data_IF_532691260112
#
_entry.id   IF_532691260112
#
_cell.length_a   1.000
_cell.length_b   1.000
_cell.length_c   1.000
_cell.angle_alpha   90.00
_cell.angle_beta   90.00
_cell.angle_gamma   90.00
#
_symmetry.space_group_name_H-M   'P 1'
#
loop_
_entity.id
_entity.type
_entity.pdbx_description
1 polymer ?
#
# COMPACT_ATOMS: atom_id res chain seq x y z
N UNK A 1 -20.52 -1.34 17.65
CA UNK A 1 -20.27 -2.35 16.12
C UNK A 1 -19.39 -0.94 15.27
N UNK A 2 -20.73 -1.50 14.58
CA UNK A 2 -20.56 0.16 13.27
C UNK A 2 -19.63 1.77 13.59
N UNK A 3 -20.55 2.19 14.24
CA UNK A 3 -20.22 3.59 14.55
C UNK A 3 -18.70 3.63 14.97
N UNK A 4 -17.81 2.71 15.52
CA UNK A 4 -16.81 2.81 15.96
C UNK A 4 -16.05 2.29 14.74
N UNK A 5 -15.82 1.65 13.94
CA UNK A 5 -15.21 0.82 12.66
C UNK A 5 -15.62 2.22 11.64
N UNK A 6 -16.71 2.69 11.25
CA UNK A 6 -16.95 3.80 10.24
C UNK A 6 -15.89 5.07 10.85
N UNK A 7 -15.56 5.56 11.94
CA UNK A 7 -15.10 6.23 12.16
C UNK A 7 -13.66 5.72 12.39
N UNK A 8 -13.03 4.93 12.41
CA UNK A 8 -11.86 4.43 12.60
C UNK A 8 -11.20 4.49 11.09
N UNK A 9 -12.34 4.20 10.50
CA UNK A 9 -11.83 4.06 8.75
C UNK A 9 -11.59 5.28 8.39
N UNK A 10 -12.62 6.22 8.54
CA UNK A 10 -12.68 7.45 8.09
C UNK A 10 -11.22 8.08 8.42
N UNK A 11 -11.32 7.85 9.91
CA UNK A 11 -9.84 8.74 10.77
C UNK A 11 -8.83 8.15 9.79
N UNK A 12 -8.24 6.43 9.63
CA UNK A 12 -7.44 6.60 8.72
C UNK A 12 -7.21 6.69 7.62
N UNK A 13 -8.34 6.58 6.67
CA UNK A 13 -8.66 6.87 5.64
C UNK A 13 -7.96 8.33 5.52
N UNK A 14 -8.31 9.45 5.79
CA UNK A 14 -7.67 10.93 6.35
C UNK A 14 -6.34 11.19 6.67
N UNK A 15 -6.25 10.24 7.59
CA UNK A 15 -4.79 10.55 8.37
C UNK A 15 -3.81 9.85 7.20
N UNK A 16 -3.76 9.00 6.12
CA UNK A 16 -3.31 7.92 5.20
C UNK A 16 -3.19 8.92 3.84
N UNK A 17 -3.78 9.75 3.87
CA UNK A 17 -3.82 10.74 2.51
C UNK A 17 -3.04 11.86 3.27
N UNK A 18 -3.05 12.45 4.07
CA UNK A 18 -2.45 13.35 4.79
C UNK A 18 -1.08 12.95 5.10
N UNK A 19 -0.34 11.80 5.46
CA UNK A 19 0.83 10.72 5.46
C UNK A 19 1.52 10.91 3.55
N UNK A 20 0.73 10.45 2.67
CA UNK A 20 1.40 10.75 1.78
C UNK A 20 1.53 12.23 0.84
N UNK A 21 0.67 12.79 1.39
CA UNK A 21 0.98 14.22 1.11
C UNK A 21 2.59 14.73 1.67
N UNK A 22 2.39 14.36 2.86
CA UNK A 22 3.75 15.14 3.06
C UNK A 22 4.83 14.20 2.72
N UNK A 23 5.01 12.80 2.78
CA UNK A 23 5.85 12.03 1.95
C UNK A 23 6.59 12.77 0.71
N UNK A 24 5.30 13.11 -0.20
CA UNK A 24 5.66 13.90 -0.96
C UNK A 24 6.12 15.05 -1.41
N UNK A 25 5.72 15.76 -0.24
CA UNK A 25 6.76 17.29 -0.09
C UNK A 25 8.27 17.14 0.26
N UNK A 26 7.82 15.89 1.50
CA UNK A 26 9.64 15.90 1.74
C UNK A 26 10.51 15.35 0.94
N UNK A 27 10.13 14.85 -0.04
CA UNK A 27 10.85 13.75 -1.40
C UNK A 27 11.43 15.21 -2.18
N UNK A 28 9.90 16.19 -2.43
CA UNK A 28 10.08 17.32 -3.41
C UNK A 28 11.15 18.11 -3.13
N UNK A 29 10.97 18.36 -1.24
CA UNK A 29 12.22 19.76 -0.46
C UNK A 29 13.57 18.51 -0.50
N UNK A 30 13.96 17.00 -0.68
CA UNK A 30 15.25 16.37 -0.82
C UNK A 30 15.61 16.29 -2.18
N UNK A 31 14.84 16.53 -3.18
CA UNK A 31 15.07 16.72 -4.08
C UNK A 31 15.90 18.18 -4.86
N UNK A 32 15.05 19.29 -4.43
CA UNK A 32 15.44 20.82 -4.40
C UNK A 32 16.04 21.21 -3.65
N UNK A 33 16.88 20.60 -2.02
CA UNK A 33 18.10 20.60 -1.98
C UNK A 33 19.57 20.21 -2.47
N UNK A 34 19.20 18.65 -2.62
CA UNK A 34 20.35 17.86 -3.71
C UNK A 34 20.38 19.17 -4.74
N UNK A 35 19.50 19.30 -5.91
CA UNK A 35 19.53 20.23 -7.02
C UNK A 35 20.76 21.76 -6.99
N UNK A 36 20.68 22.36 -4.96
CA UNK A 36 21.22 23.06 -4.62
C UNK A 36 22.80 22.83 -4.36
N UNK A 37 22.49 21.59 -3.89
CA UNK A 37 24.02 21.17 -3.13
C UNK A 37 24.79 21.09 -3.69
N UNK A 38 24.40 20.21 -4.81
CA UNK A 38 25.50 19.55 -5.93
C UNK A 38 26.72 20.28 -6.63
N UNK A 39 25.89 22.00 -7.35
CA UNK A 39 26.76 22.64 -8.00
C UNK A 39 27.61 23.57 -6.66
N UNK A 40 27.27 23.81 -5.68
CA UNK A 40 27.60 24.42 -4.23
C UNK A 40 28.98 23.27 -4.45
N UNK A 41 29.28 22.57 -4.30
CA UNK A 41 30.74 21.39 -3.84
C UNK A 41 31.28 22.14 -5.08
N UNK A 42 31.12 22.12 -6.75
CA UNK A 42 32.24 22.45 -7.51
C UNK A 42 32.23 24.01 -6.86
N UNK A 43 31.02 24.97 -6.97
CA UNK A 43 31.37 26.51 -6.78
C UNK A 43 32.38 26.73 -5.58
N UNK A 44 32.33 26.20 -4.73
CA UNK A 44 33.43 26.25 -3.58
C UNK A 44 34.84 25.35 -3.34
N UNK A 45 35.02 24.33 -4.31
CA UNK A 45 36.20 23.93 -4.95
C UNK A 45 36.93 24.96 -5.89
N UNK A 46 35.92 25.37 -6.26
CA UNK A 46 36.68 26.55 -7.64
C UNK A 46 36.76 27.91 -6.90
N UNK A 47 36.48 28.79 -5.40
CA UNK A 47 36.51 29.77 -5.26
C UNK A 47 38.02 29.53 -4.45
N UNK A 48 38.93 28.35 -3.77
CA UNK A 48 40.09 28.61 -3.45
C UNK A 48 41.18 29.11 -4.03
N UNK A 49 41.65 28.85 -5.11
CA UNK A 49 42.65 29.50 -6.19
C UNK A 49 42.01 30.70 -6.16
N UNK A 50 40.94 31.24 -6.77
CA UNK A 50 40.60 32.15 -7.57
C UNK A 50 41.05 33.16 -6.15
N UNK A 51 40.63 33.06 -4.53
CA UNK A 51 40.53 33.95 -3.42
C UNK A 51 41.68 33.86 -3.10
N UNK A 52 42.88 32.94 -3.40
CA UNK A 52 44.38 33.01 -3.34
C UNK A 52 45.13 34.24 -4.17
N UNK A 53 44.83 34.61 -5.10
CA UNK A 53 45.13 36.00 -5.88
C UNK A 53 45.05 37.02 -4.90
N UNK A 54 44.45 37.32 -4.22
CA UNK A 54 43.62 39.02 -3.55
C UNK A 54 43.86 38.44 -2.41
N UNK A 55 44.16 37.73 -1.26
CA UNK A 55 44.56 37.71 -0.22
C UNK A 55 45.88 36.78 -0.39
N UNK A 56 46.84 37.33 1.10
CA UNK A 56 48.60 36.31 0.86
C UNK A 56 47.87 35.72 2.29
N UNK A 57 46.58 35.30 3.06
CA UNK A 57 46.63 33.99 3.61
C UNK A 57 46.30 33.24 3.31
N UNK A 58 47.22 31.96 3.44
CA UNK A 58 46.54 30.45 3.19
C UNK A 58 45.04 30.51 3.70
N UNK A 59 44.24 30.09 2.94
CA UNK A 59 42.78 29.94 3.34
C UNK A 59 42.58 28.76 2.66
N UNK A 60 43.30 27.97 2.17
CA UNK A 60 43.27 26.72 1.67
C UNK A 60 42.44 25.66 2.80
N UNK A 61 42.52 25.76 4.10
CA UNK A 61 42.24 25.10 5.28
C UNK A 61 40.34 25.32 5.54
N UNK A 62 39.81 26.70 5.38
CA UNK A 62 38.90 26.95 5.60
C UNK A 62 37.63 26.84 4.45
N UNK A 63 38.61 26.52 3.15
CA UNK A 63 38.00 26.03 2.07
C UNK A 63 37.73 24.73 1.88
N UNK A 64 38.74 23.93 1.93
CA UNK A 64 38.58 22.39 2.66
C UNK A 64 37.55 22.06 3.37
N UNK A 65 37.11 23.16 4.92
CA UNK A 65 36.73 22.84 5.75
C UNK A 65 35.17 22.73 5.01
N UNK A 66 34.66 23.91 4.34
CA UNK A 66 33.73 24.26 3.51
C UNK A 66 33.26 22.71 2.37
N UNK A 67 33.96 22.04 2.06
CA UNK A 67 33.86 21.67 0.87
C UNK A 67 33.61 20.30 1.61
N UNK A 68 33.95 19.72 2.99
CA UNK A 68 33.98 18.88 3.71
C UNK A 68 32.35 18.63 4.57
N UNK A 69 31.91 20.13 4.79
CA UNK A 69 30.52 20.23 5.38
C UNK A 69 29.85 19.96 3.94
N UNK A 70 29.68 20.34 2.75
CA UNK A 70 28.41 20.34 1.71
C UNK A 70 28.92 19.16 1.12
N UNK A 71 29.72 18.17 1.57
CA UNK A 71 29.99 16.99 1.35
C UNK A 71 28.94 15.82 2.27
N UNK A 72 29.23 16.39 3.39
CA UNK A 72 28.38 15.76 4.84
C UNK A 72 26.56 16.15 4.47
N UNK A 73 26.61 17.17 4.28
CA UNK A 73 25.13 17.42 3.65
C UNK A 73 24.44 16.66 2.28
N UNK A 74 25.03 16.34 1.30
CA UNK A 74 25.46 15.16 0.11
C UNK A 74 25.11 14.21 0.90
N UNK A 75 25.94 13.72 1.42
CA UNK A 75 25.58 12.08 2.15
C UNK A 75 24.69 12.19 3.17
N UNK A 76 24.02 13.17 3.58
CA UNK A 76 22.89 12.80 4.65
C UNK A 76 21.36 12.98 4.00
N UNK A 77 21.61 14.12 2.02
CA UNK A 77 20.39 13.96 2.05
C UNK A 77 20.28 12.81 0.82
N UNK A 78 21.50 11.70 0.45
CA UNK A 78 21.27 10.80 -0.24
C UNK A 78 20.54 9.70 0.72
N UNK A 79 20.88 9.79 2.40
CA UNK A 79 20.49 8.65 3.08
C UNK A 79 18.69 9.28 3.47
N UNK A 80 18.41 9.96 3.29
CA UNK A 80 17.51 10.36 3.63
C UNK A 80 16.04 10.37 2.65
N UNK A 81 16.86 10.48 1.33
CA UNK A 81 16.31 9.94 -0.11
C UNK A 81 15.86 8.57 0.08
N UNK A 82 17.04 7.50 0.57
CA UNK A 82 16.56 6.22 0.59
C UNK A 82 15.66 5.74 1.52
N UNK A 83 15.00 6.52 2.78
CA UNK A 83 14.04 6.66 3.85
C UNK A 83 12.98 7.22 3.49
N UNK A 84 13.15 8.16 2.43
CA UNK A 84 11.87 8.57 1.78
C UNK A 84 11.48 7.65 0.86
N UNK A 85 12.21 6.72 0.07
CA UNK A 85 11.77 5.70 -0.54
C UNK A 85 11.48 4.35 -0.36
N UNK A 86 11.67 3.93 1.28
CA UNK A 86 11.62 2.83 2.01
C UNK A 86 10.46 3.41 2.88
N UNK A 87 9.61 4.66 3.23
CA UNK A 87 8.28 5.15 3.29
C UNK A 87 7.26 4.76 2.02
N UNK A 88 7.83 5.19 1.02
CA UNK A 88 6.87 5.04 -0.14
C UNK A 88 6.36 3.61 -0.48
N UNK A 89 7.49 2.84 -0.36
CA UNK A 89 7.17 1.21 -0.87
C UNK A 89 6.59 0.63 0.32
N UNK A 90 6.09 1.42 2.15
CA UNK A 90 5.67 0.72 2.83
C UNK A 90 4.18 1.20 2.42
N UNK A 91 4.21 2.56 1.94
CA UNK A 91 3.33 3.06 2.09
C UNK A 91 2.36 2.35 0.80
N UNK A 92 2.74 2.12 -0.37
CA UNK A 92 2.50 1.07 -1.10
C UNK A 92 1.78 -0.28 -0.68
N UNK A 93 2.50 -1.05 -0.24
CA UNK A 93 2.09 -2.49 0.21
C UNK A 93 1.35 -2.15 1.66
N UNK A 94 1.19 -0.88 2.41
CA UNK A 94 0.12 -1.35 3.03
C UNK A 94 -1.30 -0.71 2.47
N UNK A 95 -1.27 -0.17 1.76
CA UNK A 95 -2.67 0.12 0.37
C UNK A 95 -3.02 -0.90 0.06
N UNK A 96 -2.09 -1.78 -0.82
CA UNK A 96 -2.33 -2.96 -1.64
C UNK A 96 -2.79 -4.07 -0.59
N UNK A 97 -1.92 -3.99 0.77
CA UNK A 97 -2.90 -5.50 1.56
C UNK A 97 -3.84 -5.05 1.99
N UNK A 98 -4.58 -3.22 2.64
CA UNK A 98 -5.82 -3.33 2.40
C UNK A 98 -6.72 -3.10 1.22
N UNK A 99 -6.40 -3.75 0.09
CA UNK A 99 -7.17 -3.68 -1.22
C UNK A 99 -7.48 -5.15 -1.31
N UNK A 100 -6.19 -6.01 -1.04
CA UNK A 100 -6.62 -7.22 -0.59
C UNK A 100 -7.51 -7.93 0.22
N UNK A 101 -7.45 -7.24 1.50
CA UNK A 101 -8.26 -7.28 2.71
C UNK A 101 -9.64 -7.51 1.98
N UNK A 102 -9.93 -5.88 1.71
CA UNK A 102 -11.88 -6.01 0.99
C UNK A 102 -11.72 -6.40 0.11
N UNK A 103 -11.19 -7.68 -0.86
CA UNK A 103 -11.29 -8.36 -1.89
C UNK A 103 -11.13 -9.65 -1.55
N UNK A 104 -11.08 -9.63 -0.53
CA UNK A 104 -10.70 -11.27 0.72
C UNK A 104 -12.41 -11.27 1.35
N UNK A 105 -12.95 -9.39 1.51
CA UNK A 105 -14.34 -10.11 2.53
C UNK A 105 -15.27 -10.23 1.53
N UNK A 106 -15.15 -9.44 0.37
CA UNK A 106 -16.11 -9.39 -1.17
C UNK A 106 -16.19 -10.80 -1.11
N UNK A 107 -15.27 -12.00 -1.38
CA UNK A 107 -14.78 -12.75 -2.02
C UNK A 107 -15.56 -13.94 -0.55
N UNK A 108 -15.36 -14.03 0.34
CA UNK A 108 -16.41 -14.59 1.38
C UNK A 108 -17.02 -14.47 1.63
N UNK A 109 -17.85 -13.61 1.20
CA UNK A 109 -19.49 -12.91 1.42
C UNK A 109 -19.92 -13.65 -0.24
N UNK A 110 -19.52 -13.30 -1.59
CA UNK A 110 -19.86 -13.66 -2.74
C UNK A 110 -19.77 -15.55 -2.66
N UNK A 111 -18.58 -16.47 -1.78
CA UNK A 111 -18.28 -17.26 -2.38
C UNK A 111 -20.14 -18.10 -1.14
N UNK A 112 -20.16 -17.29 -0.02
CA UNK A 112 -21.61 -18.00 0.77
C UNK A 112 -23.30 -17.86 -0.42
N UNK A 113 -23.13 -16.18 -1.00
CA UNK A 113 -24.24 -16.25 -1.57
C UNK A 113 -24.57 -16.53 -2.63
N UNK A 114 -23.33 -17.04 -3.67
CA UNK A 114 -24.07 -17.52 -5.06
C UNK A 114 -24.52 -18.80 -5.26
N UNK A 115 -24.05 -19.75 -4.10
CA UNK A 115 -24.62 -21.12 -4.14
C UNK A 115 -26.19 -21.26 -2.80
N UNK A 116 -26.72 -20.15 -2.40
CA UNK A 116 -27.77 -19.83 -2.14
C UNK A 116 -28.38 -19.41 -3.23
N UNK A 117 -28.17 -18.06 -3.88
CA UNK A 117 -28.89 -18.23 -5.30
C UNK A 117 -28.91 -18.77 -5.84
N UNK A 118 -28.33 -19.44 -6.72
CA UNK A 118 -28.15 -20.53 -7.41
C UNK A 118 -29.92 -21.82 -6.69
N UNK A 119 -29.83 -21.92 -5.35
CA UNK A 119 -30.70 -22.41 -5.14
C UNK A 119 -31.77 -22.33 -4.50
N UNK A 120 -32.20 -20.67 -4.52
CA UNK A 120 -33.44 -19.54 -4.29
C UNK A 120 -33.88 -19.19 -6.25
N UNK A 121 -32.94 -19.75 -7.04
CA UNK A 121 -32.95 -19.68 -8.29
C UNK A 121 -34.04 -20.85 -8.89
N UNK A 122 -32.95 -21.64 -8.43
CA UNK A 122 -34.10 -23.08 -9.17
C UNK A 122 -35.13 -23.64 -8.29
N UNK A 123 -35.85 -23.35 -6.72
CA UNK A 123 -37.04 -23.15 -6.55
C UNK A 123 -37.81 -22.32 -7.16
N UNK A 124 -37.05 -20.65 -7.48
CA UNK A 124 -38.04 -19.71 -7.60
C UNK A 124 -38.49 -19.78 -9.24
N UNK A 125 -37.57 -21.03 -10.02
CA UNK A 125 -38.13 -21.06 -11.29
C UNK A 125 -39.13 -22.46 -10.95
N UNK A 126 -40.41 -22.61 -11.66
CA UNK A 126 -41.03 -23.70 -11.36
C UNK A 126 -40.79 -25.01 -12.07
N UNK A 127 -39.29 -25.45 -11.95
CA UNK A 127 -38.98 -26.88 -12.85
C UNK A 127 -39.33 -27.81 -12.51
N UNK A 128 -40.25 -28.23 -13.26
CA UNK A 128 -40.48 -29.64 -12.76
C UNK A 128 -38.89 -30.75 -12.99
N UNK A 129 -38.51 -31.11 -11.33
CA UNK A 129 -37.18 -31.42 -11.05
C UNK A 129 -37.46 -32.93 -11.73
N UNK A 130 -37.97 -33.33 -12.45
CA UNK A 130 -37.82 -34.68 -13.17
C UNK A 130 -38.71 -35.45 -12.32
N UNK A 131 -38.30 -37.01 -11.85
CA UNK A 131 -39.11 -38.35 -11.25
C UNK A 131 -38.75 -37.53 -9.44
N UNK A 132 -38.09 -36.85 -8.87
CA UNK A 132 -37.93 -36.02 -8.08
C UNK A 132 -39.33 -35.58 -7.36
N UNK A 133 -39.94 -34.81 -8.37
CA UNK A 133 -41.31 -33.45 -8.35
C UNK A 133 -42.07 -34.15 -7.19
N UNK A 134 -42.75 -35.70 -7.41
CA UNK A 134 -43.61 -36.52 -6.27
C UNK A 134 -43.34 -36.93 -5.40
N UNK A 135 -41.37 -36.42 -4.97
CA UNK A 135 -41.34 -37.19 -3.62
C UNK A 135 -41.34 -36.54 -2.71
N UNK A 136 -41.35 -36.22 -1.41
CA UNK A 136 -41.47 -35.21 -0.43
C UNK A 136 -40.11 -34.94 -0.36
N UNK A 137 -39.03 -35.84 -0.32
CA UNK A 137 -37.30 -35.57 -0.40
C UNK A 137 -36.66 -34.71 -1.22
N UNK A 138 -37.66 -34.45 -1.96
CA UNK A 138 -37.04 -33.70 -3.52
C UNK A 138 -35.98 -32.41 -2.76
N UNK A 139 -36.42 -31.44 -2.41
CA UNK A 139 -35.68 -30.14 -1.74
C UNK A 139 -34.75 -30.61 -0.91
N UNK A 140 -35.09 -31.45 -0.22
CA UNK A 140 -33.94 -31.99 0.63
C UNK A 140 -32.46 -32.50 -0.06
N UNK A 141 -32.89 -33.42 -1.16
CA UNK A 141 -31.63 -33.50 -1.79
C UNK A 141 -31.15 -32.48 -2.93
N UNK A 142 -31.76 -31.55 -2.88
CA UNK A 142 -31.22 -30.16 -3.51
C UNK A 142 -30.20 -29.34 -2.36
N UNK A 143 -31.31 -29.01 -1.45
CA UNK A 143 -30.77 -28.61 0.08
C UNK A 143 -29.34 -29.36 0.47
N UNK A 144 -29.26 -30.59 0.42
CA UNK A 144 -27.99 -31.65 0.64
C UNK A 144 -27.20 -31.20 -0.42
N UNK A 145 -27.37 -31.09 -1.35
CA UNK A 145 -25.88 -30.82 -2.53
C UNK A 145 -25.40 -29.88 -2.68
N UNK A 146 -26.26 -28.69 -1.92
CA UNK A 146 -26.08 -26.85 -2.01
C UNK A 146 -25.31 -27.00 -0.91
N UNK A 147 -25.67 -27.80 0.31
CA UNK A 147 -24.82 -27.51 1.79
C UNK A 147 -23.43 -28.15 1.84
N UNK A 148 -23.22 -28.96 0.73
CA UNK A 148 -22.10 -30.03 -0.04
C UNK A 148 -20.99 -28.98 -0.28
N UNK A 149 -21.68 -28.82 -1.61
CA UNK A 149 -21.01 -27.65 -2.27
C UNK A 149 -20.39 -26.64 -1.25
N UNK A 150 -21.43 -25.53 -0.26
CA UNK A 150 -20.77 -24.66 0.37
C UNK A 150 -19.76 -25.28 1.07
N UNK A 151 -20.14 -26.12 1.67
CA UNK A 151 -19.00 -26.80 2.73
C UNK A 151 -17.91 -27.07 2.39
N UNK A 152 -17.51 -27.75 1.27
CA UNK A 152 -16.64 -27.64 -0.09
C UNK A 152 -15.76 -26.64 -0.28
N UNK A 153 -16.64 -25.45 -0.96
CA UNK A 153 -16.17 -24.42 -1.32
C UNK A 153 -15.09 -23.38 0.24
N UNK A 154 -15.82 -23.95 1.39
CA UNK A 154 -15.35 -23.16 2.52
C UNK A 154 -14.10 -23.83 3.22
N UNK A 155 -13.97 -24.72 3.04
CA UNK A 155 -13.39 -25.73 3.39
C UNK A 155 -12.11 -25.57 2.66
N UNK A 156 -12.19 -25.76 1.13
CA UNK A 156 -10.91 -25.38 0.03
C UNK A 156 -10.54 -23.88 0.61
N UNK A 157 -11.31 -23.27 1.03
CA UNK A 157 -10.51 -21.57 0.80
C UNK A 157 -9.71 -21.46 2.40
N UNK A 158 -10.50 -22.38 3.18
CA UNK A 158 -9.85 -22.36 4.58
C UNK A 158 -8.45 -22.81 4.66
N UNK A 159 -8.21 -23.92 3.76
CA UNK A 159 -7.15 -24.42 3.54
C UNK A 159 -6.03 -24.22 2.56
N UNK A 160 -6.49 -23.32 1.61
CA UNK A 160 -5.47 -22.17 1.05
C UNK A 160 -5.27 -20.47 1.89
N UNK A 161 -5.19 -21.02 3.47
CA UNK A 161 -5.43 -19.73 4.39
C UNK A 161 -5.90 -18.19 3.47
N UNK A 162 -7.11 -18.50 2.97
CA UNK A 162 -7.86 -17.30 2.33
C UNK A 162 -8.92 -16.70 3.56
N UNK A 163 -8.98 -17.96 4.39
CA UNK A 163 -9.65 -17.41 5.46
C UNK A 163 -9.17 -18.14 6.49
#
# INVERSE_FOLDING_TARGET
>A
GDHIEDVEDSVFSDRMRGTVKEISLLRRDIISFRRIIWPMRAVIGSLEPKIRRFSPMDMAVYFGDMVDHVDKIWDGLDEYKEVIEGLNYTHDSLATNRTNEVMRILTVIATILLPITVVASIFGMNIPLGPFRDSPYSALYVSLICLVIIGGMLYFFHRQHWI
#
